data_IF_267069335979
#
_entry.id   IF_267069335979
#
_cell.length_a   1.000
_cell.length_b   1.000
_cell.length_c   1.000
_cell.angle_alpha   90.00
_cell.angle_beta   90.00
_cell.angle_gamma   90.00
#
_symmetry.space_group_name_H-M   'P 1'
#
loop_
_entity.id
_entity.type
_entity.pdbx_description
1 polymer ?
#
# COMPACT_ATOMS: atom_id res chain seq x y z
N UNK A 1 24.81 -30.02 39.11
CA UNK A 1 24.88 -28.77 38.24
C UNK A 1 24.21 -28.14 38.32
N UNK A 2 24.30 -26.89 39.21
CA UNK A 2 23.21 -25.91 39.45
C UNK A 2 22.86 -25.12 38.03
N UNK A 3 21.57 -24.60 38.03
CA UNK A 3 21.35 -23.95 36.43
C UNK A 3 21.59 -22.40 36.95
N UNK A 4 22.49 -21.96 36.40
CA UNK A 4 22.74 -20.62 35.72
C UNK A 4 21.72 -19.86 36.03
N UNK A 5 21.28 -19.11 36.82
CA UNK A 5 20.37 -17.80 36.52
C UNK A 5 20.57 -16.64 35.85
N UNK A 6 19.98 -16.73 34.64
CA UNK A 6 19.75 -15.63 33.48
C UNK A 6 19.05 -14.80 34.06
N UNK A 7 19.39 -14.07 34.55
CA UNK A 7 18.64 -12.61 35.30
C UNK A 7 18.32 -11.67 34.40
N UNK A 8 18.93 -11.64 33.02
CA UNK A 8 18.71 -10.34 32.29
C UNK A 8 17.89 -10.62 31.06
N UNK A 9 16.59 -10.91 31.00
CA UNK A 9 15.29 -10.83 30.15
C UNK A 9 14.32 -9.65 31.22
N UNK A 10 14.30 -8.82 29.83
CA UNK A 10 13.44 -8.15 29.80
C UNK A 10 11.84 -8.76 29.56
N UNK A 11 11.24 -8.70 30.63
CA UNK A 11 9.85 -8.92 30.74
C UNK A 11 8.89 -7.82 30.51
N UNK A 12 7.80 -7.25 29.47
CA UNK A 12 6.97 -6.41 29.01
C UNK A 12 6.48 -6.29 30.33
N UNK A 13 5.90 -4.69 30.74
CA UNK A 13 4.75 -4.46 31.49
C UNK A 13 3.24 -4.89 31.13
N UNK A 14 2.91 -6.08 31.00
CA UNK A 14 1.67 -6.46 31.09
C UNK A 14 0.73 -5.87 31.15
N UNK A 15 -0.22 -5.48 30.08
CA UNK A 15 -1.59 -4.87 29.95
C UNK A 15 -1.89 -4.38 31.19
N UNK A 16 -2.18 -3.38 31.93
CA UNK A 16 -2.38 -3.21 33.31
C UNK A 16 -3.64 -2.62 33.38
N UNK A 17 -5.08 -3.78 33.74
CA UNK A 17 -6.24 -3.05 34.12
C UNK A 17 -6.49 -2.08 34.85
N UNK A 18 -7.23 -1.31 33.75
CA UNK A 18 -7.36 -0.38 35.06
C UNK A 18 -9.06 0.20 35.62
N UNK A 19 -9.72 0.37 36.55
CA UNK A 19 -11.07 0.45 37.01
C UNK A 19 -11.75 1.93 36.70
N UNK A 20 -13.02 1.72 36.56
CA UNK A 20 -13.49 2.69 36.65
C UNK A 20 -13.16 4.13 37.01
N UNK A 21 -12.45 4.53 37.79
CA UNK A 21 -12.19 5.49 38.57
C UNK A 21 -10.15 5.55 37.95
N UNK A 22 -9.85 4.56 37.50
CA UNK A 22 -8.65 4.63 36.57
C UNK A 22 -7.05 4.53 37.53
N UNK A 23 -7.83 3.40 38.54
CA UNK A 23 -6.96 2.70 39.41
C UNK A 23 -6.40 1.28 38.64
N UNK A 24 -5.36 1.03 39.10
CA UNK A 24 -4.66 -0.08 38.38
C UNK A 24 -5.70 -1.22 39.23
N UNK A 25 -5.60 -2.50 38.84
CA UNK A 25 -6.47 -4.06 38.89
C UNK A 25 -4.90 -5.11 38.34
N UNK A 26 -4.09 -5.04 39.19
CA UNK A 26 -3.24 -6.66 38.60
C UNK A 26 -4.02 -7.87 38.74
N UNK A 27 -4.05 -8.08 36.57
CA UNK A 27 -3.67 -9.29 36.39
C UNK A 27 -3.61 -9.61 35.22
N UNK A 28 -2.70 -10.22 35.09
CA UNK A 28 -1.64 -10.53 33.72
C UNK A 28 -2.70 -10.97 32.49
N UNK A 29 -3.43 -10.69 31.96
CA UNK A 29 -3.47 -11.88 30.61
C UNK A 29 -2.47 -12.82 29.43
N UNK A 30 -1.86 -11.14 29.36
CA UNK A 30 -0.62 -12.27 28.86
C UNK A 30 0.52 -11.74 28.62
N UNK A 31 1.57 -11.91 28.59
CA UNK A 31 3.36 -10.80 29.11
C UNK A 31 4.23 -11.83 28.09
N UNK A 32 5.17 -11.08 27.20
CA UNK A 32 6.29 -11.38 25.87
C UNK A 32 7.27 -11.26 27.11
N UNK A 33 8.09 -12.50 26.98
CA UNK A 33 9.48 -12.32 27.10
C UNK A 33 10.33 -11.72 25.83
N UNK A 34 10.73 -10.33 25.94
CA UNK A 34 11.87 -10.04 25.36
C UNK A 34 13.39 -10.84 25.09
N UNK A 35 13.52 -11.59 24.27
CA UNK A 35 14.88 -12.34 24.70
C UNK A 35 16.22 -11.19 24.89
N UNK A 36 17.71 -11.40 25.25
CA UNK A 36 18.13 -10.60 25.31
C UNK A 36 19.22 -10.32 24.10
N UNK A 37 18.41 -11.47 23.08
CA UNK A 37 19.20 -11.04 21.79
C UNK A 37 17.97 -11.32 20.65
N UNK A 38 17.67 -10.00 19.78
CA UNK A 38 16.59 -10.06 19.08
C UNK A 38 17.28 -9.55 17.83
N UNK A 39 16.62 -10.62 16.57
CA UNK A 39 17.17 -10.14 15.37
C UNK A 39 16.51 -8.78 14.51
N UNK A 40 17.03 -8.01 14.04
CA UNK A 40 16.92 -7.39 12.97
C UNK A 40 15.72 -7.32 12.34
N UNK A 41 14.24 -6.27 12.44
CA UNK A 41 13.17 -6.61 11.69
C UNK A 41 13.40 -6.52 10.60
N UNK A 42 13.30 -7.95 9.22
CA UNK A 42 13.18 -8.10 8.17
C UNK A 42 14.46 -8.59 7.62
N UNK A 43 15.46 -9.24 8.55
CA UNK A 43 16.67 -10.24 8.18
C UNK A 43 15.70 -11.55 8.30
N UNK A 44 16.03 -12.10 7.57
CA UNK A 44 16.40 -13.50 7.55
C UNK A 44 16.40 -14.28 8.85
N UNK A 45 17.04 -14.28 10.00
CA UNK A 45 17.38 -14.23 10.89
C UNK A 45 16.12 -14.47 12.03
N UNK A 46 15.38 -13.29 11.43
CA UNK A 46 13.87 -13.29 12.53
C UNK A 46 13.05 -14.82 12.05
N UNK A 47 12.94 -14.82 10.64
CA UNK A 47 12.47 -16.19 10.51
C UNK A 47 12.45 -17.15 11.23
N UNK A 48 11.21 -17.73 11.64
CA UNK A 48 11.16 -18.95 12.93
C UNK A 48 11.78 -18.61 14.38
N UNK A 49 12.19 -17.85 14.39
CA UNK A 49 12.94 -16.75 16.01
C UNK A 49 12.08 -17.07 16.90
N UNK A 50 12.32 -17.51 17.91
CA UNK A 50 10.96 -18.25 18.91
C UNK A 50 11.06 -17.34 20.29
N UNK A 51 9.95 -16.84 20.35
CA UNK A 51 9.00 -15.63 21.13
C UNK A 51 8.31 -16.28 22.22
N UNK A 52 8.60 -16.33 23.31
CA UNK A 52 7.88 -16.36 25.03
C UNK A 52 7.17 -15.77 24.78
N UNK A 53 6.02 -16.42 25.04
CA UNK A 53 4.82 -15.66 26.01
C UNK A 53 4.21 -16.49 27.02
N UNK A 54 3.97 -15.74 28.14
CA UNK A 54 3.32 -16.11 29.50
C UNK A 54 1.75 -15.85 28.99
N UNK A 55 0.60 -16.64 29.06
CA UNK A 55 -0.78 -16.66 28.90
C UNK A 55 -1.32 -17.24 30.21
N UNK A 56 -2.55 -16.29 30.97
CA UNK A 56 -3.33 -16.76 31.70
C UNK A 56 -4.44 -17.57 31.35
N UNK A 57 -4.87 -18.59 32.41
CA UNK A 57 -5.58 -19.48 32.31
C UNK A 57 -6.71 -19.21 32.07
N UNK A 58 -7.28 -17.80 31.88
CA UNK A 58 -8.48 -17.42 31.92
C UNK A 58 -8.60 -16.31 30.41
N UNK A 59 -7.89 -16.59 29.76
CA UNK A 59 -7.79 -15.78 28.35
C UNK A 59 -8.65 -15.87 27.37
N UNK A 60 -9.10 -17.31 27.59
CA UNK A 60 -10.06 -17.34 26.81
C UNK A 60 -11.72 -16.99 27.04
N UNK A 61 -12.26 -16.46 28.23
CA UNK A 61 -12.85 -15.84 28.76
C UNK A 61 -13.39 -14.83 27.75
N UNK A 62 -12.30 -13.82 27.33
CA UNK A 62 -12.36 -12.71 27.02
C UNK A 62 -11.80 -12.67 25.36
N UNK A 63 -12.61 -13.59 24.27
CA UNK A 63 -11.25 -13.89 23.58
C UNK A 63 -11.01 -12.79 22.43
N UNK A 64 -11.59 -11.31 21.83
CA UNK A 64 -11.40 -10.18 21.53
C UNK A 64 -10.02 -9.38 22.21
N UNK A 65 -10.37 -9.57 23.47
CA UNK A 65 -9.71 -8.88 24.45
C UNK A 65 -7.94 -9.80 24.68
N UNK A 66 -8.04 -10.69 24.41
CA UNK A 66 -6.96 -11.96 24.59
C UNK A 66 -6.07 -11.66 23.39
N UNK A 67 -6.72 -11.31 22.03
CA UNK A 67 -6.08 -11.23 20.83
C UNK A 67 -5.44 -9.45 20.71
N UNK A 68 -6.31 -8.50 21.28
CA UNK A 68 -5.93 -7.37 21.82
C UNK A 68 -4.72 -6.79 22.23
N UNK A 69 -4.39 -7.73 23.45
CA UNK A 69 -3.70 -7.86 24.39
C UNK A 69 -2.21 -8.91 23.55
N UNK A 70 -2.72 -9.56 22.94
CA UNK A 70 -1.50 -10.54 22.23
C UNK A 70 -0.91 -9.32 21.02
N UNK A 71 -1.45 -8.35 20.13
CA UNK A 71 -1.68 -7.64 19.45
C UNK A 71 -0.58 -6.84 19.72
N UNK A 72 -0.80 -6.18 21.27
CA UNK A 72 0.25 -4.71 22.16
C UNK A 72 1.11 -6.04 22.58
N UNK A 73 1.33 -6.78 23.01
CA UNK A 73 2.56 -7.58 23.74
C UNK A 73 3.62 -7.75 22.22
N UNK A 74 3.20 -8.70 20.74
CA UNK A 74 3.64 -8.51 20.02
C UNK A 74 4.31 -7.39 19.35
N UNK A 75 3.50 -6.08 19.53
CA UNK A 75 4.19 -4.62 19.25
C UNK A 75 5.22 -4.72 19.86
N UNK A 76 5.88 -4.83 21.24
CA UNK A 76 7.22 -4.40 22.11
C UNK A 76 8.27 -5.77 20.97
N UNK A 77 7.99 -6.79 21.02
CA UNK A 77 8.69 -7.48 20.08
C UNK A 77 9.36 -6.63 18.63
N UNK A 78 8.24 -5.96 18.23
CA UNK A 78 8.50 -5.33 17.00
C UNK A 78 9.58 -4.45 16.92
N UNK A 79 9.04 -3.37 18.03
CA UNK A 79 9.73 -2.28 18.41
C UNK A 79 11.19 -2.42 18.77
N UNK A 80 11.47 -3.86 19.62
CA UNK A 80 12.43 -4.21 20.06
C UNK A 80 13.61 -4.40 19.22
N UNK A 81 12.78 -5.22 17.84
CA UNK A 81 13.56 -5.76 17.13
C UNK A 81 13.96 -4.82 15.65
N UNK A 82 13.24 -3.38 16.31
CA UNK A 82 13.74 -2.17 15.18
C UNK A 82 14.47 -0.98 15.81
N UNK A 83 15.19 -2.05 16.96
CA UNK A 83 15.71 -0.56 17.84
C UNK A 83 15.34 0.47 17.75
N UNK A 84 13.88 0.80 18.07
CA UNK A 84 13.31 1.61 18.60
C UNK A 84 13.43 2.33 19.33
N UNK A 85 13.47 3.93 19.42
CA UNK A 85 14.00 4.74 20.45
C UNK A 85 12.90 4.84 21.92
N UNK A 86 11.73 4.72 20.98
CA UNK A 86 10.41 4.88 22.08
C UNK A 86 9.70 2.84 22.46
N UNK A 87 11.16 1.28 22.38
CA UNK A 87 10.65 0.32 22.37
C UNK A 87 9.78 -0.10 23.77
N UNK A 88 10.51 0.64 25.00
CA UNK A 88 9.93 0.23 26.31
C UNK A 88 9.16 1.65 26.35
N UNK A 89 7.79 2.05 25.69
CA UNK A 89 6.82 2.64 25.73
C UNK A 89 5.65 1.92 25.20
N UNK A 90 5.00 1.70 26.27
CA UNK A 90 3.52 1.30 26.17
C UNK A 90 2.23 2.22 24.98
N UNK A 91 2.57 3.23 25.24
CA UNK A 91 2.14 4.12 24.05
C UNK A 91 2.28 4.18 22.92
N UNK A 92 3.42 3.99 22.29
CA UNK A 92 3.88 3.33 21.49
C UNK A 92 3.51 2.12 21.30
N UNK A 93 3.63 0.89 21.86
CA UNK A 93 2.93 -0.42 21.51
C UNK A 93 1.76 -0.48 20.94
N UNK A 94 0.83 0.46 21.54
CA UNK A 94 -0.57 0.58 21.39
C UNK A 94 -0.67 0.54 19.98
N UNK A 95 -0.12 2.42 19.92
CA UNK A 95 -0.19 2.81 18.45
C UNK A 95 0.29 2.01 17.66
N UNK A 96 1.43 1.24 17.23
CA UNK A 96 2.43 0.05 16.60
C UNK A 96 1.39 -1.16 16.45
N UNK A 97 0.53 -1.90 17.05
CA UNK A 97 -0.80 -2.91 16.67
C UNK A 97 -1.90 -2.47 16.10
N UNK A 98 -1.71 -0.65 16.32
CA UNK A 98 -2.77 0.27 15.60
C UNK A 98 -2.46 0.15 14.41
N UNK A 99 -1.51 0.46 13.57
CA UNK A 99 -0.95 0.85 12.96
C UNK A 99 -0.55 -0.34 11.64
N UNK A 100 0.02 -1.77 12.39
CA UNK A 100 -0.32 -2.98 11.54
C UNK A 100 -1.51 -3.31 11.28
N UNK A 101 -2.18 -3.13 12.02
CA UNK A 101 -3.48 -3.12 10.83
C UNK A 101 -4.75 -3.94 12.47
N UNK A 102 -4.34 -3.59 13.57
CA UNK A 102 -5.29 -4.68 14.95
C UNK A 102 -5.77 -3.32 14.91
N UNK A 103 -6.36 -2.38 14.92
CA UNK A 103 -6.51 -1.51 15.21
C UNK A 103 -8.26 -1.85 15.95
N UNK A 104 -8.89 -2.58 14.96
CA UNK A 104 -10.26 -2.83 14.80
C UNK A 104 -10.51 -4.05 16.14
N UNK A 105 -9.33 -4.82 16.09
CA UNK A 105 -9.09 -5.86 17.22
C UNK A 105 -9.21 -5.10 18.81
N UNK A 106 -7.97 -4.21 19.00
CA UNK A 106 -7.62 -3.37 19.79
C UNK A 106 -9.08 -2.66 20.30
N UNK A 107 -9.88 -1.89 19.27
CA UNK A 107 -11.15 -1.19 19.68
C UNK A 107 -12.20 -2.03 20.38
N UNK A 108 -12.23 -3.42 19.76
CA UNK A 108 -13.61 -4.29 20.64
C UNK A 108 -12.52 -4.95 21.94
N UNK A 109 -11.66 -5.60 21.36
CA UNK A 109 -10.72 -6.08 22.81
C UNK A 109 -10.25 -5.25 23.93
N UNK A 110 -10.13 -4.04 23.93
CA UNK A 110 -9.81 -3.03 24.71
C UNK A 110 -11.03 -2.54 26.03
N UNK A 111 -12.06 -3.20 26.02
CA UNK A 111 -13.17 -3.10 26.99
C UNK A 111 -13.76 -4.72 27.48
N UNK A 112 -14.45 -4.34 28.46
CA UNK A 112 -14.74 -5.90 29.43
C UNK A 112 -15.91 -4.66 30.42
N UNK A 113 -16.96 -5.41 30.20
CA UNK A 113 -18.15 -4.86 30.69
C UNK A 113 -18.73 -6.12 31.91
N UNK A 114 -17.85 -6.16 33.12
CA UNK A 114 -19.01 -6.75 33.96
C UNK A 114 -20.03 -6.32 34.60
N UNK A 115 -21.74 -6.76 34.68
CA UNK A 115 -22.35 -6.62 35.41
C UNK A 115 -23.07 -7.61 36.12
N UNK A 116 -22.65 -7.08 37.73
CA UNK A 116 -22.68 -8.04 38.81
C UNK A 116 -24.44 -7.29 38.98
N UNK A 117 -26.05 -8.33 39.24
CA UNK A 117 -26.75 -7.96 39.49
C UNK A 117 -27.08 -8.63 41.63
N UNK A 118 -27.68 -8.29 42.11
CA UNK A 118 -27.58 -8.04 43.33
C UNK A 118 -29.19 -7.90 43.29
N UNK A 119 -29.76 -8.28 44.23
CA UNK A 119 -31.25 -8.78 44.83
C UNK A 119 -32.10 -7.03 44.44
N UNK A 120 -31.44 -6.02 44.63
CA UNK A 120 -31.87 -4.51 44.79
C UNK A 120 -31.17 -3.34 43.68
N UNK A 121 -29.97 -4.02 43.12
CA UNK A 121 -28.90 -3.27 42.60
C UNK A 121 -28.46 -3.89 41.40
N UNK A 122 -28.17 -3.53 40.67
CA UNK A 122 -27.04 -3.51 39.79
C UNK A 122 -26.03 -3.05 39.39
N UNK A 123 -24.84 -3.11 39.67
CA UNK A 123 -23.42 -2.62 39.62
C UNK A 123 -22.86 -3.08 38.35
N UNK A 124 -22.71 -2.29 37.15
CA UNK A 124 -22.07 -2.76 35.95
C UNK A 124 -20.23 -2.16 36.32
N UNK A 125 -19.13 -2.54 35.80
CA UNK A 125 -17.59 -2.19 36.28
C UNK A 125 -16.87 -2.47 35.20
N UNK A 126 -16.58 -1.39 34.27
CA UNK A 126 -15.83 -1.36 32.99
C UNK A 126 -14.06 -1.21 33.26
N UNK A 127 -13.87 -2.89 33.20
CA UNK A 127 -12.09 -2.32 33.04
C UNK A 127 -12.07 -2.30 31.17
N UNK A 128 -10.80 -1.22 31.37
CA UNK A 128 -10.21 -0.70 30.16
C UNK A 128 -8.73 -1.19 29.44
N UNK A 129 -7.98 -2.44 28.75
CA UNK A 129 -6.88 -2.61 28.60
C UNK A 129 -6.44 -1.77 27.30
N UNK A 130 -4.67 -1.04 27.80
CA UNK A 130 -4.12 -0.20 26.93
C UNK A 130 -3.92 1.42 27.79
N UNK A 131 -2.72 2.03 27.51
CA UNK A 131 -2.45 3.25 27.79
C UNK A 131 -3.16 4.05 26.70
N UNK A 132 -3.46 4.10 25.82
CA UNK A 132 -4.62 5.52 25.35
C UNK A 132 -5.83 5.40 26.14
N UNK A 133 -6.26 6.75 26.62
CA UNK A 133 -7.32 7.14 26.68
C UNK A 133 -8.72 6.98 25.51
N UNK A 134 -9.95 6.52 25.88
CA UNK A 134 -10.74 6.79 24.72
C UNK A 134 -10.47 7.79 23.81
N UNK A 135 -10.23 9.03 24.61
CA UNK A 135 -10.27 10.22 23.34
C UNK A 135 -8.73 10.15 22.45
N UNK A 136 -7.92 9.37 23.17
CA UNK A 136 -6.59 9.20 22.42
C UNK A 136 -6.84 7.84 21.12
N UNK A 137 -7.01 7.00 21.74
CA UNK A 137 -7.58 5.84 21.28
C UNK A 137 -8.09 5.99 19.98
N UNK A 138 -9.52 6.81 19.94
CA UNK A 138 -10.40 7.72 18.83
C UNK A 138 -9.49 8.38 18.12
N UNK A 139 -8.79 9.29 18.57
CA UNK A 139 -8.06 10.06 17.73
C UNK A 139 -7.21 9.76 16.87
N UNK A 140 -5.96 8.57 17.30
CA UNK A 140 -4.98 7.71 16.72
C UNK A 140 -6.03 6.88 15.64
N UNK A 141 -6.97 6.13 16.11
CA UNK A 141 -7.47 5.08 14.96
C UNK A 141 -7.77 5.99 13.99
N UNK A 142 -8.83 6.92 14.00
CA UNK A 142 -9.15 7.88 12.47
C UNK A 142 -8.60 8.53 12.04
N UNK A 143 -6.98 8.67 12.58
CA UNK A 143 -5.71 9.62 12.31
C UNK A 143 -5.13 8.07 11.56
N UNK A 144 -5.14 7.06 11.50
CA UNK A 144 -4.13 6.09 11.00
C UNK A 144 -4.88 5.57 9.96
N UNK A 145 -6.47 5.32 9.87
CA UNK A 145 -7.84 5.19 9.08
C UNK A 145 -7.47 6.31 8.06
N UNK A 146 -6.83 7.30 8.42
CA UNK A 146 -7.45 8.72 7.22
C UNK A 146 -6.24 8.61 6.65
N UNK A 147 -5.07 8.33 6.88
CA UNK A 147 -4.12 7.94 6.07
C UNK A 147 -3.84 6.83 5.53
N UNK A 148 -4.68 5.43 5.43
CA UNK A 148 -4.71 4.41 4.94
C UNK A 148 -5.66 4.89 3.46
N UNK A 149 -6.62 5.22 4.07
CA UNK A 149 -8.22 5.59 3.13
C UNK A 149 -7.58 6.75 1.97
N UNK A 150 -6.86 8.12 2.78
CA UNK A 150 -6.13 8.27 1.43
C UNK A 150 -5.17 8.05 0.16
N UNK A 151 -3.96 7.20 0.89
CA UNK A 151 -3.30 6.03 0.06
C UNK A 151 -4.18 5.02 -0.83
N UNK A 152 -5.07 4.33 -0.14
CA UNK A 152 -5.41 3.61 -1.18
C UNK A 152 -6.63 4.68 -1.75
N UNK A 153 -7.39 5.34 -1.83
CA UNK A 153 -8.04 6.23 -2.99
C UNK A 153 -6.88 6.61 -3.99
N UNK A 154 -5.91 7.46 -3.59
CA UNK A 154 -4.82 7.60 -4.19
C UNK A 154 -4.15 6.68 -5.04
N UNK A 155 -4.13 5.00 -5.00
CA UNK A 155 -3.78 4.00 -5.79
C UNK A 155 -4.98 3.66 -6.32
N UNK A 156 -6.29 3.84 -6.28
CA UNK A 156 -7.28 3.02 -6.90
C UNK A 156 -7.25 4.19 -8.21
N UNK A 157 -7.03 5.62 -7.90
CA UNK A 157 -6.98 6.58 -9.07
C UNK A 157 -5.99 6.40 -10.08
N UNK A 158 -5.28 6.26 -10.02
CA UNK A 158 -3.71 5.39 -10.46
C UNK A 158 -4.14 4.74 -11.16
N UNK A 159 -4.49 3.55 -10.62
CA UNK A 159 -4.76 2.28 -11.50
C UNK A 159 -5.90 2.66 -12.41
N UNK A 160 -7.29 3.35 -12.08
CA UNK A 160 -7.84 3.60 -13.47
C UNK A 160 -7.42 4.52 -14.21
N UNK A 161 -6.36 5.63 -13.93
CA UNK A 161 -5.47 6.33 -15.05
C UNK A 161 -4.44 5.48 -15.61
N UNK A 162 -3.90 4.71 -15.14
CA UNK A 162 -3.20 3.14 -16.09
C UNK A 162 -4.24 2.56 -17.22
N UNK A 163 -5.21 2.43 -16.71
CA UNK A 163 -5.99 1.42 -17.47
C UNK A 163 -6.32 2.55 -18.74
N UNK A 164 -6.88 3.67 -18.27
CA UNK A 164 -6.94 4.66 -20.06
C UNK A 164 -5.47 4.42 -20.37
N UNK A 165 -4.46 5.03 -20.24
CA UNK A 165 -3.24 4.71 -20.42
C UNK A 165 -3.01 3.65 -21.14
N UNK A 166 -3.18 2.50 -20.88
CA UNK A 166 -2.64 1.28 -21.34
C UNK A 166 -3.67 1.17 -22.64
N UNK A 167 -4.74 1.69 -22.52
CA UNK A 167 -5.84 1.37 -23.60
C UNK A 167 -5.61 2.19 -25.12
N UNK A 168 -4.93 3.63 -24.61
CA UNK A 168 -4.48 4.76 -25.51
C UNK A 168 -3.16 4.63 -26.31
N UNK A 169 -2.54 3.56 -25.30
CA UNK A 169 -1.01 2.80 -26.21
C UNK A 169 -1.45 1.70 -27.19
N UNK A 170 -2.36 1.02 -26.43
CA UNK A 170 -3.09 -0.28 -27.73
C UNK A 170 -3.72 0.38 -28.96
N UNK A 171 -4.05 1.47 -28.70
CA UNK A 171 -4.77 2.66 -30.03
C UNK A 171 -3.80 3.06 -31.11
N UNK A 172 -2.75 3.56 -30.25
CA UNK A 172 -1.50 4.29 -30.64
C UNK A 172 -0.74 3.04 -31.40
N UNK A 173 -0.70 1.95 -30.87
CA UNK A 173 -0.15 0.89 -31.81
C UNK A 173 -0.45 0.67 -33.14
N UNK A 174 -2.09 0.26 -32.92
CA UNK A 174 -3.40 0.11 -33.93
C UNK A 174 -2.99 1.20 -35.36
N UNK A 175 -2.95 2.43 -35.43
CA UNK A 175 -2.82 3.62 -35.76
C UNK A 175 -1.34 3.74 -36.37
N UNK A 176 -0.39 3.10 -35.80
CA UNK A 176 0.79 3.35 -36.42
C UNK A 176 1.04 2.11 -37.49
N UNK A 177 0.57 0.47 -37.30
CA UNK A 177 0.46 -0.79 -37.47
C UNK A 177 -0.19 0.23 -39.31
N UNK A 178 -1.60 1.01 -38.83
CA UNK A 178 -2.22 0.94 -40.33
C UNK A 178 -1.61 1.79 -40.99
N UNK A 179 -0.75 2.88 -40.30
CA UNK A 179 0.12 3.77 -41.27
C UNK A 179 1.24 3.32 -41.81
N UNK A 180 1.65 2.11 -41.19
CA UNK A 180 2.97 1.65 -42.32
C UNK A 180 2.58 0.63 -43.01
N UNK A 181 1.45 -0.27 -42.62
CA UNK A 181 0.74 -0.77 -43.94
C UNK A 181 0.19 0.02 -45.16
N UNK A 182 -0.13 1.26 -44.76
CA UNK A 182 -0.67 2.40 -45.98
C UNK A 182 0.75 2.82 -46.65
N UNK A 183 1.94 2.84 -46.36
CA UNK A 183 3.41 3.28 -47.07
C UNK A 183 3.54 2.08 -47.36
N UNK A 184 3.70 0.94 -46.75
CA UNK A 184 3.77 -0.05 -48.07
C UNK A 184 3.17 -0.61 -48.94
N UNK A 185 1.59 -0.34 -48.91
CA UNK A 185 0.71 -0.18 -50.44
C UNK A 185 1.09 0.56 -51.59
N UNK A 186 0.92 2.15 -51.06
CA UNK A 186 2.30 2.93 -51.42
C UNK A 186 3.21 2.58 -52.30
N UNK A 187 4.27 2.13 -51.63
CA UNK A 187 5.40 1.77 -52.16
C UNK A 187 4.87 0.38 -53.42
N UNK A 188 4.08 -0.37 -53.12
CA UNK A 188 3.97 -1.25 -54.36
C UNK A 188 2.90 -1.19 -55.48
N UNK A 189 2.27 -0.09 -55.19
CA UNK A 189 1.54 0.32 -55.83
C UNK A 189 2.04 2.04 -56.47
N UNK A 190 3.44 2.24 -57.18
CA UNK A 190 3.64 3.38 -57.43
C UNK A 190 2.70 4.61 -58.89
N UNK A 191 1.82 3.47 -59.45
CA UNK A 191 1.59 4.17 -60.87
C UNK A 191 -0.05 4.77 -60.41
N UNK A 192 0.05 4.85 -59.19
CA UNK A 192 -1.46 5.42 -58.04
C UNK A 192 -1.35 7.30 -58.07
N UNK A 193 -2.36 7.45 -58.81
CA UNK A 193 -2.40 9.33 -58.90
C UNK A 193 -2.33 9.71 -57.35
N UNK A 194 -1.57 10.25 -56.91
CA UNK A 194 -1.44 11.23 -55.74
C UNK A 194 -1.23 12.58 -55.96
N UNK A 195 -2.39 13.28 -55.48
CA UNK A 195 -2.88 14.97 -55.43
C UNK A 195 -1.79 15.38 -54.65
N UNK A 196 -1.26 16.74 -55.78
CA UNK A 196 -0.22 17.57 -55.69
C UNK A 196 -0.13 18.14 -53.90
N UNK A 197 -1.52 18.58 -53.58
CA UNK A 197 -1.24 18.75 -52.25
C UNK A 197 -0.57 18.24 -51.18
N UNK A 198 -0.74 16.97 -51.34
CA UNK A 198 -0.27 15.61 -50.48
C UNK A 198 0.73 14.99 -50.69
N UNK A 199 1.64 15.25 -52.04
CA UNK A 199 3.16 14.99 -52.57
C UNK A 199 3.92 15.18 -51.10
N UNK A 200 4.18 16.38 -50.48
CA UNK A 200 5.36 16.64 -49.75
C UNK A 200 5.13 16.09 -48.16
N UNK A 201 4.15 15.50 -47.41
CA UNK A 201 3.42 14.37 -46.87
C UNK A 201 3.93 13.18 -46.86
N UNK A 202 3.32 12.77 -48.04
CA UNK A 202 3.85 11.86 -48.99
C UNK A 202 5.48 11.53 -48.58
N UNK A 203 5.83 12.06 -49.70
CA UNK A 203 8.00 11.96 -49.30
C UNK A 203 7.89 12.44 -47.84
N UNK A 204 7.66 12.78 -46.93
CA UNK A 204 7.92 12.98 -45.96
C UNK A 204 8.11 11.47 -44.93
N UNK A 205 6.72 10.78 -45.59
CA UNK A 205 6.36 9.42 -44.68
C UNK A 205 7.28 8.25 -44.39
N UNK A 206 8.29 8.69 -45.53
CA UNK A 206 9.77 7.78 -46.65
C UNK A 206 11.12 8.10 -46.14
N UNK A 207 10.84 9.60 -45.09
CA UNK A 207 12.16 9.43 -44.85
C UNK A 207 12.36 8.34 -43.73
N UNK A 208 13.67 8.05 -43.31
CA UNK A 208 14.32 7.10 -42.77
C UNK A 208 14.13 6.96 -41.55
N UNK A 209 13.51 8.19 -40.74
CA UNK A 209 13.79 7.89 -38.98
C UNK A 209 11.91 8.61 -38.92
N UNK A 210 11.62 8.97 -40.05
CA UNK A 210 9.93 9.39 -39.79
C UNK A 210 9.31 8.54 -38.98
N UNK A 211 9.20 7.15 -39.18
CA UNK A 211 8.62 6.10 -38.15
C UNK A 211 9.72 5.35 -37.00
N UNK A 212 10.51 5.57 -36.97
CA UNK A 212 11.30 5.45 -35.83
C UNK A 212 11.17 6.38 -34.62
N UNK A 213 10.73 7.82 -34.86
CA UNK A 213 10.34 8.65 -33.88
C UNK A 213 8.98 7.57 -33.29
N UNK A 214 7.95 7.25 -33.60
CA UNK A 214 6.75 6.36 -33.51
C UNK A 214 6.81 5.39 -32.51
N UNK A 215 8.02 4.31 -33.16
CA UNK A 215 8.48 3.68 -32.28
C UNK A 215 9.10 3.53 -31.02
N UNK A 216 9.75 4.70 -31.20
CA UNK A 216 10.55 5.09 -29.71
C UNK A 216 9.46 5.69 -28.95
N UNK A 217 8.48 6.50 -29.04
CA UNK A 217 6.97 7.03 -28.41
C UNK A 217 6.64 5.66 -28.07
N UNK A 218 6.32 4.70 -28.76
CA UNK A 218 5.81 3.39 -28.06
C UNK A 218 6.39 2.60 -27.09
N UNK A 219 7.97 2.71 -27.20
CA UNK A 219 9.53 1.77 -26.34
C UNK A 219 9.28 2.47 -25.15
N UNK A 220 9.39 4.11 -24.96
CA UNK A 220 9.16 4.93 -23.69
C UNK A 220 7.83 4.84 -23.25
N UNK A 221 6.94 5.14 -23.72
CA UNK A 221 5.64 4.55 -23.27
C UNK A 221 5.03 3.25 -22.13
N UNK A 222 5.65 2.27 -22.83
CA UNK A 222 5.66 1.12 -22.02
C UNK A 222 6.20 0.55 -21.34
N UNK A 223 7.70 1.01 -21.14
CA UNK A 223 9.01 1.15 -20.01
C UNK A 223 7.93 1.68 -18.69
N UNK A 224 7.60 3.14 -18.92
CA UNK A 224 7.13 4.21 -18.09
C UNK A 224 5.08 3.14 -17.99
N UNK A 225 5.10 2.67 -18.70
CA UNK A 225 3.31 1.66 -17.89
C UNK A 225 4.00 0.75 -16.80
N UNK A 226 4.84 0.17 -17.51
CA UNK A 226 5.53 -1.14 -16.44
C UNK A 226 6.16 -0.77 -15.43
N UNK A 227 6.86 0.43 -14.92
CA UNK A 227 7.62 0.67 -14.08
C UNK A 227 6.43 1.34 -13.27
N UNK A 228 5.42 2.16 -13.58
CA UNK A 228 4.52 2.32 -12.66
C UNK A 228 3.12 1.46 -12.32
N UNK A 229 3.12 0.93 -13.03
CA UNK A 229 2.42 -0.35 -12.77
C UNK A 229 3.16 -2.12 -11.74
N UNK A 230 4.31 -1.91 -12.36
CA UNK A 230 5.04 -3.16 -11.19
C UNK A 230 5.41 -2.17 -9.71
N UNK A 231 5.28 -1.03 -9.31
CA UNK A 231 4.95 -0.67 -8.31
C UNK A 231 3.74 -0.43 -7.84
N UNK A 232 2.77 -0.18 -8.44
CA UNK A 232 1.34 0.18 -8.19
C UNK A 232 0.96 -1.85 -7.63
N UNK A 233 1.49 -2.51 -7.68
CA UNK A 233 1.26 -4.03 -7.48
C UNK A 233 2.21 -4.33 -6.40
N UNK A 234 3.71 -4.01 -6.71
CA UNK A 234 4.45 -4.09 -5.09
C UNK A 234 4.25 -3.38 -3.83
N UNK A 235 3.58 -2.14 -4.34
CA UNK A 235 2.63 -1.53 -2.92
C UNK A 235 1.90 -1.94 -2.23
N UNK A 236 2.14 -2.73 -1.21
CA UNK A 236 1.50 -3.47 0.05
C UNK A 236 1.38 -2.43 1.52
N UNK A 237 2.35 -1.81 1.37
CA UNK A 237 2.32 -0.85 2.97
C UNK A 237 3.09 0.55 2.21
N UNK A 238 2.08 1.88 3.07
CA UNK A 238 2.32 3.16 2.58
C UNK A 238 3.22 3.89 3.49
N UNK A 239 4.58 3.48 3.64
CA UNK A 239 5.54 4.19 3.55
C UNK A 239 5.89 5.83 3.41
N UNK A 240 6.62 6.43 3.78
CA UNK A 240 6.27 7.81 3.71
C UNK A 240 7.19 8.16 2.07
N UNK A 241 7.95 7.08 1.69
CA UNK A 241 8.73 6.77 0.50
C UNK A 241 7.72 6.19 -0.35
N UNK A 242 6.80 5.52 0.38
CA UNK A 242 5.76 4.81 -1.30
C UNK A 242 4.65 5.80 -1.62
N UNK A 243 4.27 6.77 -0.26
CA UNK A 243 3.33 7.53 -0.29
C UNK A 243 3.33 8.32 -1.47
N UNK A 244 5.12 9.13 -1.22
CA UNK A 244 5.68 10.51 -2.04
C UNK A 244 5.58 9.69 -3.21
N UNK A 245 5.58 8.40 -3.62
CA UNK A 245 6.13 7.87 -5.11
C UNK A 245 4.58 7.60 -5.36
N UNK A 246 3.70 7.41 -5.46
CA UNK A 246 2.53 7.33 -5.39
C UNK A 246 1.72 8.63 -5.99
N UNK A 247 2.43 10.04 -5.33
CA UNK A 247 1.77 10.80 -5.49
C UNK A 247 2.44 11.56 -6.94
N UNK A 248 3.78 11.25 -6.89
CA UNK A 248 4.87 12.02 -8.13
C UNK A 248 3.80 11.01 -9.20
N UNK A 249 3.78 9.73 -9.32
CA UNK A 249 2.89 8.55 -10.09
C UNK A 249 1.69 9.88 -11.12
N UNK A 250 0.54 9.88 -9.61
CA UNK A 250 -0.88 10.37 -9.93
C UNK A 250 -0.61 11.69 -10.90
N UNK A 251 0.74 12.59 -10.18
CA UNK A 251 0.95 13.49 -10.85
C UNK A 251 1.53 13.49 -12.51
N UNK A 252 2.49 12.80 -12.64
CA UNK A 252 3.19 12.65 -13.89
C UNK A 252 2.16 11.63 -14.81
N UNK A 253 1.28 11.14 -14.11
CA UNK A 253 0.51 10.44 -15.95
C UNK A 253 -0.63 10.83 -16.35
N UNK A 254 -1.13 12.00 -16.10
CA UNK A 254 -1.73 12.97 -16.80
C UNK A 254 -1.06 13.53 -18.23
N UNK A 255 0.39 14.06 -17.80
CA UNK A 255 1.00 14.23 -18.81
C UNK A 255 1.34 13.33 -19.88
N UNK A 256 1.55 12.13 -19.34
CA UNK A 256 1.81 11.24 -20.20
C UNK A 256 0.85 11.37 -21.00
N UNK A 257 -0.14 10.93 -20.56
CA UNK A 257 -1.50 10.70 -21.00
C UNK A 257 -1.91 11.36 -22.33
N UNK A 258 -1.43 12.71 -22.08
CA UNK A 258 -1.79 14.38 -22.83
C UNK A 258 -1.15 13.98 -24.49
N UNK A 259 0.63 13.44 -24.09
CA UNK A 259 1.38 13.35 -24.90
C UNK A 259 1.21 12.42 -25.71
N UNK A 260 1.12 11.32 -25.28
CA UNK A 260 0.56 10.31 -25.94
C UNK A 260 -0.96 10.68 -27.30
N UNK A 261 -1.93 11.19 -26.14
CA UNK A 261 -3.16 11.50 -27.38
C UNK A 261 -2.48 12.60 -28.31
N UNK A 262 -1.62 13.16 -28.05
CA UNK A 262 -1.46 14.21 -29.22
C UNK A 262 -0.43 13.78 -29.97
N UNK A 263 0.31 12.56 -29.70
CA UNK A 263 0.87 12.22 -30.67
C UNK A 263 0.53 10.77 -31.41
N UNK A 264 -0.85 10.37 -30.91
CA UNK A 264 -1.98 9.95 -31.41
C UNK A 264 -2.72 10.62 -32.40
N UNK A 265 -2.84 11.46 -32.07
CA UNK A 265 -3.76 12.60 -33.51
C UNK A 265 -3.09 12.61 -34.41
N UNK A 266 -1.77 13.01 -34.05
CA UNK A 266 -0.06 13.28 -35.39
C UNK A 266 -0.46 11.76 -36.22
N UNK A 267 -0.52 10.26 -35.78
CA UNK A 267 -0.82 9.46 -36.93
C UNK A 267 -1.89 8.93 -37.14
N UNK A 268 -2.22 9.58 -36.62
CA UNK A 268 -3.98 9.80 -36.79
C UNK A 268 -4.17 10.48 -37.88
N UNK A 269 -4.17 11.92 -38.26
CA UNK A 269 -3.63 12.19 -39.24
C UNK A 269 -2.61 12.42 -40.77
N UNK A 270 -1.57 11.58 -40.42
CA UNK A 270 -1.10 10.90 -41.58
C UNK A 270 -1.81 9.78 -42.02
N UNK A 271 -2.27 8.77 -41.66
CA UNK A 271 -3.47 7.54 -41.90
C UNK A 271 -4.29 8.17 -42.39
N UNK A 272 -4.84 9.34 -42.24
CA UNK A 272 -6.21 10.18 -42.68
C UNK A 272 -5.73 10.37 -44.17
N UNK A 273 -4.61 10.78 -44.49
CA UNK A 273 -3.96 11.73 -45.97
C UNK A 273 -3.59 10.20 -46.52
N UNK A 274 -2.61 9.14 -45.82
CA UNK A 274 -2.87 7.85 -46.62
C UNK A 274 -3.77 7.39 -47.26
N UNK A 275 -4.68 7.10 -45.81
CA UNK A 275 -6.34 6.32 -46.92
C UNK A 275 -6.79 7.26 -47.84
N UNK A 276 -6.55 8.25 -48.38
CA UNK A 276 -7.13 8.47 -49.45
C UNK A 276 -6.68 7.84 -50.69
N UNK A 277 -5.53 7.17 -50.66
CA UNK A 277 -4.79 6.45 -51.45
C UNK A 277 -5.15 4.99 -51.09
N UNK A 278 -5.32 4.35 -50.35
CA UNK A 278 -5.37 3.23 -50.23
C UNK A 278 -7.17 2.66 -50.41
N UNK A 279 -7.34 2.20 -51.09
CA UNK A 279 -8.80 2.20 -51.54
C UNK A 279 -9.30 0.87 -50.90
N UNK A 280 -10.42 0.73 -50.08
CA UNK A 280 -11.07 -0.59 -50.12
C UNK A 280 -12.15 -0.39 -50.79
#
# INVERSE_FOLDING_TARGET
>A
YEPRSYSNKFESTGLAKTDHTGRGIESITAQVSIPSYLPLYGTSELQDFPIAVKISDNCLEHPETFMAIMAHELSHILLHSLWHKEKDNEVYTDLTAMILGFSKVMEIGRKVEETKNYVILTQTSTTTYGYLSDKQFYFASNKISGIQKKNINLKKKLLKKLTTYRKQLCSYKKELFRFKKFVEYLDKNQNKAIRKEDIPEIVLFHQLDYTDKFTEVIRSNEKRLKEINDFCVGIIHYTQQGSNSLRKFDEGIDTLIADLKSNLDLVNNDVSILRKYVGF
#
